data_IF_453603020471
#
_entry.id   IF_453603020471
#
_cell.length_a   1.000
_cell.length_b   1.000
_cell.length_c   1.000
_cell.angle_alpha   90.00
_cell.angle_beta   90.00
_cell.angle_gamma   90.00
#
_symmetry.space_group_name_H-M   'P 1'
#
loop_
_entity.id
_entity.type
_entity.pdbx_description
1 polymer ?
#
# COMPACT_ATOMS: atom_id res chain seq x y z
N UNK A 1 15.36 -62.13 39.45
CA UNK A 1 14.80 -62.39 40.64
C UNK A 1 14.46 -61.39 41.74
N UNK A 2 13.47 -61.39 42.01
CA UNK A 2 13.33 -60.47 43.52
C UNK A 2 12.83 -58.88 43.30
N UNK A 3 11.63 -58.57 43.62
CA UNK A 3 10.92 -57.68 43.29
C UNK A 3 10.89 -56.64 44.66
N UNK A 4 10.62 -55.20 44.59
CA UNK A 4 9.79 -54.63 45.70
C UNK A 4 9.13 -53.39 44.93
N UNK A 5 8.05 -53.19 46.02
CA UNK A 5 6.47 -52.92 45.52
C UNK A 5 6.24 -51.68 45.14
N UNK A 6 5.14 -51.66 44.61
CA UNK A 6 4.42 -50.46 44.00
C UNK A 6 3.40 -50.17 44.77
N UNK A 7 3.11 -49.04 44.87
CA UNK A 7 1.84 -48.07 45.29
C UNK A 7 1.27 -47.23 44.32
N UNK A 8 -0.18 -47.98 43.95
CA UNK A 8 -1.23 -47.54 43.01
C UNK A 8 -1.69 -46.30 43.98
N UNK A 9 -2.12 -44.99 43.20
CA UNK A 9 -3.49 -44.64 42.92
C UNK A 9 -3.83 -43.43 42.10
N UNK A 10 -4.63 -43.51 40.82
CA UNK A 10 -5.58 -43.57 39.73
C UNK A 10 -5.80 -41.78 40.07
N UNK A 11 -6.27 -41.32 38.66
CA UNK A 11 -6.14 -40.22 38.02
C UNK A 11 -7.41 -38.98 38.40
N UNK A 12 -7.43 -37.66 38.18
CA UNK A 12 -8.23 -36.65 37.49
C UNK A 12 -7.62 -35.54 36.94
N UNK A 13 -7.60 -34.81 35.55
CA UNK A 13 -9.36 -34.94 35.07
C UNK A 13 -8.89 -34.17 34.14
N UNK A 14 -9.79 -34.25 32.86
CA UNK A 14 -9.92 -33.39 31.64
C UNK A 14 -10.18 -32.31 32.00
N UNK A 15 -9.88 -31.34 31.22
CA UNK A 15 -11.05 -30.14 30.66
C UNK A 15 -9.88 -29.69 29.45
N UNK A 16 -10.62 -29.90 28.32
CA UNK A 16 -10.43 -29.64 26.58
C UNK A 16 -11.89 -28.20 26.78
N UNK A 17 -11.36 -27.51 25.70
CA UNK A 17 -12.40 -26.58 25.34
C UNK A 17 -12.91 -25.04 25.55
N UNK A 18 -12.69 -24.41 25.13
CA UNK A 18 -13.81 -23.47 24.58
C UNK A 18 -13.57 -21.59 25.99
N UNK A 19 -13.51 -20.96 24.99
CA UNK A 19 -14.82 -20.12 24.76
C UNK A 19 -14.12 -18.64 25.23
N UNK A 20 -13.73 -17.69 24.10
CA UNK A 20 -14.67 -16.16 24.20
C UNK A 20 -15.77 -16.10 24.91
N UNK A 21 -15.75 -15.15 26.01
CA UNK A 21 -16.72 -14.56 26.72
C UNK A 21 -16.61 -13.45 27.24
N UNK A 22 -16.59 -12.25 26.39
CA UNK A 22 -17.36 -11.00 27.27
C UNK A 22 -18.54 -11.33 28.05
N UNK A 23 -18.10 -10.89 29.27
CA UNK A 23 -19.50 -10.01 30.23
C UNK A 23 -19.25 -8.97 31.13
N UNK A 24 -19.19 -8.05 30.92
CA UNK A 24 -19.18 -7.31 32.18
C UNK A 24 -20.26 -7.08 33.11
N UNK A 25 -19.17 -6.62 34.47
CA UNK A 25 -20.26 -5.89 35.27
C UNK A 25 -20.23 -4.73 35.29
N UNK A 26 -21.14 -3.61 35.35
CA UNK A 26 -21.49 -2.32 35.45
C UNK A 26 -22.09 -2.08 37.02
N UNK A 27 -21.57 -1.60 37.51
CA UNK A 27 -22.26 -0.89 38.56
C UNK A 27 -21.87 1.36 38.44
N UNK A 28 -23.19 1.60 38.33
CA UNK A 28 -23.30 2.73 37.42
C UNK A 28 -23.00 4.23 38.68
N UNK A 29 -22.29 5.36 37.65
CA UNK A 29 -22.70 6.64 38.17
C UNK A 29 -22.36 7.36 36.91
N UNK A 30 -23.62 7.93 36.42
CA UNK A 30 -23.11 9.67 36.33
C UNK A 30 -22.21 10.07 34.86
N UNK A 31 -23.26 10.85 34.03
CA UNK A 31 -22.64 11.41 33.30
C UNK A 31 -22.94 10.80 31.29
N UNK A 32 -24.02 11.06 30.50
CA UNK A 32 -24.05 10.57 29.37
C UNK A 32 -23.06 11.04 28.41
N UNK A 33 -21.89 10.68 27.81
CA UNK A 33 -21.40 10.93 26.24
C UNK A 33 -20.54 10.00 25.66
N UNK A 34 -21.90 9.35 24.89
CA UNK A 34 -21.74 8.95 23.47
C UNK A 34 -20.15 8.48 22.97
N UNK A 35 -19.57 7.06 24.13
CA UNK A 35 -18.39 6.68 23.72
C UNK A 35 -18.63 5.26 23.29
N UNK A 36 -19.28 5.09 21.98
CA UNK A 36 -19.40 4.09 20.87
C UNK A 36 -18.11 4.07 20.51
N UNK A 37 -17.14 3.40 21.41
CA UNK A 37 -16.15 2.52 21.28
C UNK A 37 -16.42 1.30 20.02
N UNK A 38 -16.64 2.22 18.48
CA UNK A 38 -16.20 1.41 17.39
C UNK A 38 -14.60 1.21 17.30
N UNK A 39 -14.61 0.15 17.76
CA UNK A 39 -13.33 -0.55 17.26
C UNK A 39 -13.75 -0.64 15.76
N UNK A 40 -13.19 0.14 14.97
CA UNK A 40 -13.12 0.06 14.08
C UNK A 40 -11.29 -0.95 13.27
N UNK A 41 -11.99 -2.20 13.72
CA UNK A 41 -11.27 -3.14 13.05
C UNK A 41 -11.90 -3.56 11.76
N UNK A 42 -11.04 -2.02 10.59
CA UNK A 42 -12.09 -2.41 9.40
C UNK A 42 -11.09 -3.44 9.21
N UNK A 43 -11.53 -4.82 8.82
CA UNK A 43 -11.22 -5.84 8.19
C UNK A 43 -10.66 -5.75 7.07
N UNK A 44 -9.29 -5.51 6.80
CA UNK A 44 -8.73 -5.47 5.91
C UNK A 44 -9.29 -6.41 4.67
N UNK A 45 -9.35 -5.47 3.63
CA UNK A 45 -9.86 -6.46 2.65
C UNK A 45 -8.61 -7.67 1.69
N UNK A 46 -9.33 -8.90 2.08
CA UNK A 46 -8.29 -9.87 1.79
C UNK A 46 -7.22 -10.11 0.12
N UNK A 47 -7.99 -9.39 -0.73
CA UNK A 47 -7.58 -9.09 -1.93
C UNK A 47 -6.47 -7.42 -1.75
N UNK A 48 -6.47 -7.10 -1.12
CA UNK A 48 -5.77 -5.88 -0.99
C UNK A 48 -4.78 -6.33 -0.56
N UNK A 49 -5.05 -7.18 0.95
CA UNK A 49 -3.31 -7.94 1.48
C UNK A 49 -2.98 -8.63 0.01
N UNK A 50 -3.53 -9.80 0.14
CA UNK A 50 -2.50 -10.77 -0.88
C UNK A 50 -2.22 -9.64 -2.50
N UNK A 51 -2.54 -8.93 -2.93
CA UNK A 51 -1.90 -8.09 -3.40
C UNK A 51 -0.65 -7.21 -3.19
N UNK A 52 -0.92 -6.85 -2.08
CA UNK A 52 -0.07 -5.83 -1.26
C UNK A 52 1.21 -6.98 -1.11
N UNK A 53 1.47 -8.20 -0.47
CA UNK A 53 2.17 -9.04 -0.35
C UNK A 53 2.40 -9.84 -2.14
N UNK A 54 1.94 -9.80 -2.69
CA UNK A 54 2.54 -10.08 -4.04
C UNK A 54 3.29 -9.33 -4.63
N UNK A 55 3.14 -7.85 -4.75
CA UNK A 55 4.31 -6.57 -4.91
C UNK A 55 5.03 -6.54 -4.03
N UNK A 56 5.48 -7.12 -2.89
CA UNK A 56 6.49 -6.37 -1.48
C UNK A 56 7.92 -7.02 -2.34
N UNK A 57 7.58 -8.26 -2.71
CA UNK A 57 9.14 -8.71 -3.22
C UNK A 57 9.88 -7.57 -3.97
N UNK A 58 9.36 -7.18 -4.81
CA UNK A 58 10.11 -5.84 -6.20
C UNK A 58 9.81 -4.79 -5.63
N UNK A 59 8.99 -4.41 -4.66
CA UNK A 59 8.66 -2.80 -3.71
C UNK A 59 10.64 -2.61 -2.85
N UNK A 60 10.42 -3.85 -2.30
CA UNK A 60 11.54 -4.18 -1.35
C UNK A 60 12.80 -3.80 -1.94
N UNK A 61 12.93 -4.53 -2.85
CA UNK A 61 14.24 -4.69 -3.98
C UNK A 61 14.44 -3.06 -4.02
N UNK A 62 13.52 -2.25 -4.10
CA UNK A 62 13.86 -1.30 -4.97
C UNK A 62 14.50 0.05 -3.81
N UNK A 63 13.78 -0.62 -2.11
CA UNK A 63 14.01 0.03 -1.04
C UNK A 63 13.00 0.63 -0.28
N UNK A 64 11.63 -0.18 -0.70
CA UNK A 64 10.30 0.58 -1.16
C UNK A 64 9.89 0.29 0.86
N UNK A 65 9.21 0.74 1.90
CA UNK A 65 9.11 0.35 3.11
C UNK A 65 7.65 0.33 3.34
N UNK A 66 6.97 -0.40 3.22
CA UNK A 66 4.84 -0.28 3.40
C UNK A 66 4.70 0.28 4.50
N UNK A 67 3.49 1.07 4.45
CA UNK A 67 2.53 1.00 5.47
C UNK A 67 0.80 1.69 5.06
N UNK A 68 0.54 -0.08 5.77
CA UNK A 68 -1.53 -0.33 5.05
C UNK A 68 -0.84 -0.55 3.38
N UNK A 69 -1.89 -0.07 2.80
CA UNK A 69 -1.47 -0.50 1.08
C UNK A 69 -0.52 0.61 0.55
N UNK A 70 0.39 1.49 1.28
CA UNK A 70 1.16 2.32 0.82
C UNK A 70 2.56 2.23 1.26
N UNK A 71 3.32 2.02 -0.11
CA UNK A 71 4.56 1.95 -0.24
C UNK A 71 5.48 3.07 -0.48
N UNK A 72 6.50 3.62 0.36
CA UNK A 72 7.51 4.62 0.69
C UNK A 72 8.84 4.41 0.23
N UNK A 73 9.37 5.15 -0.91
CA UNK A 73 11.22 5.22 -0.67
C UNK A 73 11.08 6.56 -0.49
N UNK A 74 12.23 6.88 0.89
CA UNK A 74 12.44 8.09 1.25
C UNK A 74 14.20 8.37 0.57
N UNK A 75 14.04 9.46 -0.30
CA UNK A 75 15.14 9.89 -0.92
C UNK A 75 15.58 10.93 -0.23
N UNK A 76 17.13 11.62 -0.60
CA UNK A 76 17.37 12.84 0.25
C UNK A 76 16.43 14.00 0.25
N UNK A 77 15.77 14.43 -1.17
CA UNK A 77 14.98 15.88 -1.46
C UNK A 77 13.78 15.20 -1.62
N UNK A 78 12.98 14.25 -1.83
CA UNK A 78 11.74 13.44 -2.11
C UNK A 78 11.99 12.40 -1.11
N UNK A 79 10.45 11.99 -1.04
CA UNK A 79 9.73 10.98 -0.77
C UNK A 79 8.88 10.26 -2.21
N UNK A 80 9.14 9.20 -2.35
CA UNK A 80 8.66 8.28 -4.06
C UNK A 80 7.20 7.11 -2.97
N UNK A 81 5.89 7.50 -3.60
CA UNK A 81 4.70 6.88 -3.09
C UNK A 81 4.32 6.10 -4.02
N UNK A 82 3.71 4.80 -3.99
CA UNK A 82 3.10 3.98 -4.10
C UNK A 82 2.35 3.37 -3.96
N UNK A 83 0.61 3.86 -3.88
CA UNK A 83 -0.52 3.24 -3.13
C UNK A 83 -1.34 2.32 -4.04
N UNK A 84 -1.57 1.33 -2.85
CA UNK A 84 -2.47 0.24 -3.99
C UNK A 84 -3.95 0.75 -3.48
N UNK A 85 -4.81 1.05 -4.05
CA UNK A 85 -6.23 1.31 -4.04
C UNK A 85 -7.19 0.35 -4.64
N UNK A 86 -7.97 -0.64 -3.86
CA UNK A 86 -9.11 -0.81 -4.45
C UNK A 86 -10.48 0.27 -4.36
N UNK A 87 -11.06 -0.19 -5.45
CA UNK A 87 -11.69 0.35 -5.90
C UNK A 87 -13.04 0.61 -4.74
N UNK A 88 -14.01 1.10 -4.25
CA UNK A 88 -15.07 1.42 -3.43
C UNK A 88 -16.65 0.73 -4.50
N UNK A 89 -16.07 0.23 -5.66
CA UNK A 89 -17.62 0.00 -6.56
C UNK A 89 -16.82 -1.38 -6.74
N UNK A 90 -15.93 -1.94 -7.10
CA UNK A 90 -16.07 -3.01 -7.80
C UNK A 90 -14.43 -3.75 -6.94
N UNK A 91 -14.11 -5.31 -7.41
CA UNK A 91 -12.85 -5.75 -6.92
C UNK A 91 -11.54 -5.26 -8.17
N UNK A 92 -12.31 -3.99 -8.67
CA UNK A 92 -10.74 -3.57 -9.46
C UNK A 92 -10.02 -2.46 -8.58
N UNK A 93 -8.38 -2.63 -8.63
CA UNK A 93 -7.39 -1.80 -7.97
C UNK A 93 -6.81 -0.77 -9.03
N UNK A 94 -6.38 0.86 -8.12
CA UNK A 94 -5.85 1.45 -9.02
C UNK A 94 -4.15 1.10 -8.41
N UNK A 95 -3.20 1.59 -8.98
CA UNK A 95 -1.92 1.74 -8.31
C UNK A 95 -1.42 3.35 -8.36
N UNK A 96 -1.86 4.05 -7.76
CA UNK A 96 -1.50 5.74 -7.91
C UNK A 96 0.05 5.87 -7.42
N UNK A 97 0.95 6.53 -8.18
CA UNK A 97 2.23 6.94 -8.03
C UNK A 97 2.19 8.55 -7.07
N UNK A 98 3.40 8.69 -6.64
CA UNK A 98 3.67 10.09 -6.44
C UNK A 98 4.62 10.46 -6.20
N UNK A 99 4.81 11.49 -6.22
CA UNK A 99 6.45 12.57 -5.94
C UNK A 99 6.16 13.42 -4.62
N UNK A 100 6.52 13.46 -3.76
CA UNK A 100 6.10 14.37 -2.35
C UNK A 100 7.65 15.14 -2.50
N UNK A 101 7.75 16.12 -2.66
CA UNK A 101 9.24 17.10 -2.35
C UNK A 101 9.31 17.77 -1.25
N UNK A 102 10.51 17.25 -0.21
CA UNK A 102 10.65 17.75 1.07
C UNK A 102 10.36 19.43 1.26
N UNK A 103 11.44 19.47 0.27
CA UNK A 103 11.10 21.40 0.48
C UNK A 103 9.68 21.91 0.75
N UNK A 104 8.76 21.32 -0.24
CA UNK A 104 7.24 21.82 0.08
C UNK A 104 6.59 21.66 1.12
N UNK A 105 6.97 20.40 2.25
CA UNK A 105 6.41 20.47 3.47
C UNK A 105 7.24 19.48 3.93
N UNK A 106 6.56 18.97 5.23
CA UNK A 106 7.18 18.23 6.32
C UNK A 106 6.85 16.49 6.17
N UNK A 107 5.80 16.15 5.56
CA UNK A 107 5.05 14.85 5.98
C UNK A 107 6.72 13.67 6.03
N UNK A 108 6.49 12.87 6.42
CA UNK A 108 7.61 11.68 6.41
C UNK A 108 7.18 11.09 5.91
N UNK A 109 5.38 10.48 5.57
CA UNK A 109 4.51 9.57 5.44
C UNK A 109 3.60 9.78 4.39
N UNK A 110 3.43 10.84 3.35
CA UNK A 110 2.45 11.86 2.89
C UNK A 110 1.36 10.49 2.31
N UNK A 111 0.39 10.10 2.04
CA UNK A 111 -0.67 10.00 1.57
C UNK A 111 -0.74 10.42 -0.35
N UNK A 112 -0.85 9.49 -0.77
CA UNK A 112 -0.48 10.07 -2.71
C UNK A 112 -1.29 11.14 -2.93
N UNK A 113 -2.97 11.67 -2.91
CA UNK A 113 -3.28 12.63 -2.29
C UNK A 113 -2.50 14.00 -2.67
N UNK A 114 -1.72 13.96 -1.57
CA UNK A 114 -0.78 14.91 -0.83
C UNK A 114 0.68 14.82 -2.01
N UNK A 115 0.80 14.12 -2.84
CA UNK A 115 1.91 14.53 -3.20
C UNK A 115 1.80 15.63 -4.45
N UNK A 116 2.93 15.95 -4.81
CA UNK A 116 3.22 16.99 -5.66
C UNK A 116 2.92 16.76 -7.77
N UNK A 117 4.06 16.06 -7.45
CA UNK A 117 3.58 14.68 -9.00
C UNK A 117 2.74 13.45 -8.54
N UNK A 118 2.32 13.19 -9.44
CA UNK A 118 1.01 12.62 -9.05
C UNK A 118 0.67 12.02 -10.62
N UNK A 119 0.54 10.42 -10.85
CA UNK A 119 -0.15 9.95 -11.85
C UNK A 119 -1.05 8.33 -11.30
N UNK A 120 -1.58 7.47 -12.56
CA UNK A 120 -1.59 6.00 -12.13
C UNK A 120 -0.55 5.36 -12.96
N UNK A 121 0.23 3.93 -12.47
CA UNK A 121 0.81 3.51 -13.48
C UNK A 121 0.22 3.09 -14.81
N UNK A 122 -0.73 3.12 -15.12
CA UNK A 122 -1.36 2.42 -16.47
C UNK A 122 -0.94 4.11 -17.45
N UNK A 123 -0.93 5.20 -16.90
CA UNK A 123 -0.59 6.64 -17.26
C UNK A 123 0.41 6.85 -17.84
N UNK A 124 1.51 5.76 -17.78
CA UNK A 124 3.04 6.00 -18.76
C UNK A 124 3.15 4.94 -19.10
N UNK A 125 2.57 4.69 -19.50
CA UNK A 125 2.25 2.88 -20.47
C UNK A 125 1.70 3.31 -21.98
N UNK A 126 2.33 2.47 -22.76
CA UNK A 126 1.48 2.94 -24.32
C UNK A 126 0.15 2.19 -24.14
N UNK A 127 -0.52 2.10 -25.34
CA UNK A 127 -1.87 2.06 -25.50
C UNK A 127 -2.01 0.55 -25.15
N UNK A 128 -1.46 -0.51 -25.57
CA UNK A 128 -2.08 -2.50 -25.55
C UNK A 128 -1.09 -2.47 -24.01
N UNK A 129 -0.53 -1.85 -23.54
CA UNK A 129 0.08 -1.97 -22.09
C UNK A 129 -0.40 -1.76 -21.45
N UNK A 130 -1.11 -0.46 -21.56
CA UNK A 130 -2.42 0.27 -20.31
C UNK A 130 -3.56 -0.76 -20.49
N UNK A 131 -4.09 -1.05 -21.86
CA UNK A 131 -5.06 -1.83 -21.91
C UNK A 131 -4.81 -3.15 -20.53
N UNK A 132 -3.58 -3.66 -21.41
CA UNK A 132 -3.10 -5.20 -20.39
C UNK A 132 -3.44 -5.05 -19.07
N UNK A 133 -2.84 -3.91 -18.43
CA UNK A 133 -2.76 -3.40 -17.16
C UNK A 133 -3.66 -3.58 -16.53
N UNK A 134 -4.65 -2.38 -17.07
CA UNK A 134 -6.01 -2.43 -16.90
C UNK A 134 -7.13 -3.12 -16.34
N UNK A 135 -6.58 -4.42 -17.69
CA UNK A 135 -7.29 -5.68 -17.40
C UNK A 135 -6.64 -6.80 -16.51
N UNK A 136 -5.72 -6.54 -15.92
CA UNK A 136 -5.20 -7.23 -15.06
C UNK A 136 -5.61 -7.04 -13.65
N UNK A 137 -5.40 -5.69 -13.47
CA UNK A 137 -6.15 -4.63 -12.42
C UNK A 137 -7.44 -5.31 -12.17
N UNK A 138 -8.02 -5.67 -13.05
CA UNK A 138 -9.60 -5.92 -12.80
C UNK A 138 -9.82 -7.44 -12.23
N UNK A 139 -10.30 -7.51 -10.85
CA UNK A 139 -10.63 -8.33 -10.59
C UNK A 139 -11.80 -9.04 -10.32
N UNK A 140 -12.59 -8.17 -10.94
CA UNK A 140 -13.73 -8.59 -11.10
C UNK A 140 -14.05 -10.02 -12.51
N UNK A 141 -13.17 -9.81 -13.38
CA UNK A 141 -13.06 -11.03 -14.55
C UNK A 141 -12.09 -11.50 -13.92
N UNK A 142 -12.05 -12.83 -14.40
CA UNK A 142 -11.57 -14.08 -14.32
C UNK A 142 -10.61 -13.87 -15.21
N UNK A 143 -9.08 -13.19 -14.84
CA UNK A 143 -7.88 -13.52 -16.02
C UNK A 143 -7.83 -14.96 -16.14
N UNK A 144 -7.31 -14.86 -17.33
CA UNK A 144 -6.50 -15.99 -17.70
C UNK A 144 -5.08 -16.23 -17.47
N UNK A 145 -5.03 -17.07 -16.78
CA UNK A 145 -3.27 -17.64 -16.73
C UNK A 145 -3.19 -17.96 -14.76
N UNK A 146 -2.31 -18.78 -14.49
CA UNK A 146 -1.69 -18.92 -13.28
C UNK A 146 -0.93 -17.79 -12.15
N UNK A 147 -0.76 -17.07 -13.28
CA UNK A 147 0.39 -16.20 -12.65
C UNK A 147 0.24 -14.52 -12.54
N UNK A 148 -1.48 -13.76 -12.47
CA UNK A 148 -2.33 -12.44 -12.82
C UNK A 148 -0.97 -11.46 -12.11
N UNK A 149 -0.03 -11.98 -11.13
CA UNK A 149 0.87 -10.99 -10.11
C UNK A 149 1.98 -10.38 -10.54
N UNK A 150 2.29 -11.78 -11.25
CA UNK A 150 3.32 -11.82 -11.99
C UNK A 150 3.73 -10.88 -13.31
N UNK A 151 2.79 -11.09 -13.83
CA UNK A 151 2.58 -10.20 -14.61
C UNK A 151 2.27 -8.63 -14.63
N UNK A 152 1.22 -8.75 -13.54
CA UNK A 152 1.14 -6.84 -13.27
C UNK A 152 2.74 -6.34 -12.59
N UNK A 153 3.29 -7.58 -11.96
CA UNK A 153 4.50 -6.93 -11.34
C UNK A 153 5.46 -6.52 -12.98
N UNK A 154 5.60 -7.13 -13.98
CA UNK A 154 6.22 -6.96 -15.55
C UNK A 154 6.29 -5.24 -15.68
N UNK A 155 4.96 -5.42 -15.99
CA UNK A 155 4.45 -4.26 -16.62
C UNK A 155 4.87 -3.10 -15.10
N UNK A 156 4.79 -3.37 -13.81
CA UNK A 156 4.69 -2.03 -13.08
C UNK A 156 6.48 -1.70 -13.56
N UNK A 157 7.04 -2.96 -13.04
CA UNK A 157 8.46 -2.60 -13.37
C UNK A 157 9.04 -1.58 -14.57
N UNK A 158 8.67 -2.20 -15.56
CA UNK A 158 9.09 -1.56 -16.83
C UNK A 158 8.23 -0.10 -17.30
N UNK A 159 7.48 0.39 -16.16
CA UNK A 159 6.43 1.97 -16.35
C UNK A 159 6.72 2.98 -14.72
N UNK A 160 5.90 2.57 -14.13
CA UNK A 160 6.10 3.03 -12.86
C UNK A 160 7.14 3.09 -12.10
N UNK A 161 7.41 1.82 -11.69
CA UNK A 161 9.09 1.82 -11.14
C UNK A 161 10.54 2.15 -12.01
N UNK A 162 10.11 1.96 -13.31
CA UNK A 162 11.13 2.40 -13.63
C UNK A 162 11.52 4.05 -13.70
N UNK A 163 9.69 4.72 -13.90
CA UNK A 163 9.79 6.11 -14.30
C UNK A 163 9.95 6.64 -12.56
N UNK A 164 10.07 5.83 -11.89
CA UNK A 164 10.31 6.65 -10.40
C UNK A 164 11.93 6.59 -10.19
N UNK A 165 12.22 5.49 -10.41
CA UNK A 165 13.77 5.18 -10.34
C UNK A 165 15.20 6.03 -11.47
N UNK A 166 14.44 6.67 -12.84
CA UNK A 166 14.51 7.48 -13.69
C UNK A 166 13.99 9.49 -13.21
N UNK A 167 13.08 9.31 -12.02
CA UNK A 167 13.04 10.78 -11.39
C UNK A 167 13.07 10.93 -9.88
N UNK A 168 14.44 10.28 -9.70
CA UNK A 168 14.79 10.43 -8.12
C UNK A 168 15.67 11.14 -7.94
N UNK A 169 15.51 12.48 -8.90
CA UNK A 169 16.49 13.63 -8.63
C UNK A 169 15.29 14.95 -9.19
N UNK A 170 15.76 16.14 -8.04
CA UNK A 170 14.57 17.16 -8.73
C UNK A 170 15.60 17.80 -9.59
N UNK A 171 16.50 17.47 -10.31
CA UNK A 171 16.98 17.72 -11.78
C UNK A 171 16.51 16.90 -12.46
N UNK A 172 16.33 15.95 -12.62
CA UNK A 172 15.80 15.00 -13.40
C UNK A 172 14.05 15.54 -13.74
N UNK A 173 13.57 16.01 -12.51
CA UNK A 173 12.03 16.23 -12.28
C UNK A 173 11.93 17.62 -13.20
N UNK A 174 12.93 18.65 -13.10
CA UNK A 174 12.43 19.59 -13.86
C UNK A 174 12.56 19.20 -15.20
N UNK A 175 13.82 17.92 -15.88
CA UNK A 175 13.76 18.53 -16.95
C UNK A 175 12.50 17.66 -17.62
N UNK A 176 11.63 16.92 -16.59
CA UNK A 176 10.58 16.49 -17.32
C UNK A 176 9.38 17.60 -17.44
N UNK A 177 9.54 18.55 -16.46
CA UNK A 177 8.20 19.70 -16.36
C UNK A 177 8.90 20.44 -17.91
N UNK A 178 10.18 20.49 -18.77
CA UNK A 178 10.31 20.95 -20.03
C UNK A 178 10.12 19.94 -21.03
N UNK A 179 9.50 18.43 -21.08
CA UNK A 179 8.35 17.71 -21.81
C UNK A 179 7.49 18.23 -22.81
N UNK A 180 6.75 17.98 -23.56
CA UNK A 180 5.65 17.32 -23.54
C UNK A 180 4.46 16.55 -22.87
N UNK A 181 5.21 15.81 -22.04
CA UNK A 181 5.14 14.13 -21.83
C UNK A 181 4.61 14.85 -20.25
N UNK A 182 4.93 16.11 -19.54
CA UNK A 182 4.78 16.52 -18.62
C UNK A 182 3.22 17.05 -18.50
N UNK A 183 2.39 16.26 -19.14
CA UNK A 183 1.07 16.32 -19.48
C UNK A 183 0.13 15.17 -19.10
N UNK A 184 0.76 14.26 -18.65
CA UNK A 184 0.46 12.92 -18.35
C UNK A 184 0.84 12.70 -16.56
N UNK A 185 0.77 13.97 -15.99
CA UNK A 185 0.77 13.58 -14.26
C UNK A 185 0.45 15.34 -14.26
N UNK A 186 -0.48 14.60 -12.81
CA UNK A 186 -0.62 15.89 -12.10
C UNK A 186 -0.04 16.53 -11.23
N UNK A 187 0.91 17.33 -11.58
CA UNK A 187 1.42 19.00 -10.91
C UNK A 187 1.07 19.86 -10.34
N UNK A 188 0.99 19.69 -9.13
CA UNK A 188 0.70 20.73 -8.29
C UNK A 188 1.78 22.00 -8.77
N UNK A 189 0.42 22.95 -8.32
CA UNK A 189 1.07 24.62 -9.29
C UNK A 189 2.67 24.88 -8.49
N UNK A 190 2.25 25.08 -6.87
CA UNK A 190 3.40 25.12 -5.60
C UNK A 190 4.90 23.97 -6.38
N UNK A 191 4.68 22.98 -7.00
CA UNK A 191 5.79 22.72 -7.69
C UNK A 191 6.66 23.01 -8.48
N UNK A 192 5.83 23.52 -9.99
CA UNK A 192 6.02 23.85 -11.00
C UNK A 192 6.86 25.52 -10.47
N UNK A 193 6.15 26.13 -9.66
CA UNK A 193 6.38 27.43 -9.13
C UNK A 193 8.28 26.90 -8.39
N UNK A 194 8.00 26.04 -7.61
CA UNK A 194 9.42 25.71 -6.66
C UNK A 194 10.82 25.97 -8.20
N UNK A 195 10.06 24.67 -9.28
CA UNK A 195 11.10 24.41 -9.90
C UNK A 195 12.23 25.77 -10.79
N UNK A 196 10.78 26.38 -11.29
CA UNK A 196 11.26 27.84 -12.36
C UNK A 196 11.89 28.13 -11.11
N UNK A 197 11.97 28.81 -9.92
CA UNK A 197 12.02 29.39 -8.99
C UNK A 197 14.09 28.89 -8.74
N UNK A 198 14.15 27.97 -8.81
CA UNK A 198 15.49 27.32 -8.44
C UNK A 198 16.68 26.96 -10.05
N UNK A 199 15.70 26.50 -11.20
CA UNK A 199 16.23 26.21 -12.31
C UNK A 199 16.23 26.85 -13.22
N UNK A 200 15.35 28.14 -13.45
CA UNK A 200 15.27 29.24 -14.76
C UNK A 200 16.85 30.23 -14.49
#
# INVERSE_FOLDING_TARGET
MWHGPRLRLKPASVAAIAGCRADAIIHFFGIASDARFLCKSSSMNPLLIEFSQKLAPVLKARGFKKTGATWYRNLDRMIQVLNIQKSPYADNFYVNVGIYLKALGDELRPPEARCHFRFRAESVLGADERFELNRLLDFTQKAPTSDRYQDIQILLEKSALLWLDENSTEQALWKLLQTPDAHAFAVRKGARDFFSERYD
#
